data_IF_580936205020
#
_entry.id   IF_580936205020
#
_cell.length_a   1.000
_cell.length_b   1.000
_cell.length_c   1.000
_cell.angle_alpha   90.00
_cell.angle_beta   90.00
_cell.angle_gamma   90.00
#
_symmetry.space_group_name_H-M   'P 1'
#
loop_
_entity.id
_entity.type
_entity.pdbx_description
1 polymer ?
#
# COMPACT_ATOMS: atom_id res chain seq x y z
N UNK A 1 13.76 14.19 6.16
CA UNK A 1 12.37 14.65 4.95
C UNK A 1 11.66 13.41 5.10
N UNK A 2 10.56 13.45 4.82
CA UNK A 2 9.78 12.17 4.33
C UNK A 2 9.53 12.14 2.97
N UNK A 3 9.76 11.59 2.30
CA UNK A 3 9.47 10.97 1.01
C UNK A 3 8.53 10.29 0.42
N UNK A 4 8.09 10.04 -0.89
CA UNK A 4 6.88 9.68 -1.62
C UNK A 4 6.04 8.57 -1.54
N UNK A 5 7.46 7.83 -0.30
CA UNK A 5 7.45 6.50 -0.25
C UNK A 5 6.41 5.98 0.98
N UNK A 6 5.84 4.80 0.63
CA UNK A 6 4.94 4.19 1.77
C UNK A 6 5.66 2.88 2.17
N UNK A 7 5.23 2.52 3.15
CA UNK A 7 5.67 1.35 3.73
C UNK A 7 4.60 0.26 3.37
N UNK A 8 4.64 -0.73 2.50
CA UNK A 8 3.44 -1.70 2.39
C UNK A 8 4.42 -2.88 3.16
N UNK A 9 3.09 -4.15 4.12
CA UNK A 9 3.81 -4.85 4.78
C UNK A 9 2.83 -6.09 4.07
N UNK A 10 3.78 -7.19 3.42
CA UNK A 10 3.06 -8.81 3.17
C UNK A 10 3.36 -9.55 4.15
N UNK A 11 1.69 -9.79 4.71
CA UNK A 11 1.84 -10.54 5.92
C UNK A 11 1.30 -12.17 5.02
N UNK A 12 2.69 -13.09 5.78
CA UNK A 12 2.12 -14.42 5.35
C UNK A 12 1.23 -14.97 6.25
N UNK A 13 0.13 -15.58 5.90
CA UNK A 13 -1.15 -16.40 6.43
C UNK A 13 -0.94 -17.77 5.97
N UNK A 14 -1.55 -18.40 6.91
CA UNK A 14 -2.28 -20.21 6.94
C UNK A 14 -3.52 -19.53 5.80
N UNK A 15 -4.19 -20.20 5.22
CA UNK A 15 -5.08 -20.47 4.36
C UNK A 15 -5.73 -20.74 5.48
N UNK A 16 -6.58 -20.06 6.22
CA UNK A 16 -7.49 -20.72 7.23
C UNK A 16 -8.62 -19.55 7.55
N UNK A 17 -10.04 -19.78 8.44
CA UNK A 17 -10.67 -18.71 8.47
C UNK A 17 -10.56 -17.88 9.71
N UNK A 18 -10.40 -16.65 9.76
CA UNK A 18 -10.18 -15.55 10.70
C UNK A 18 -8.99 -15.40 10.66
N UNK A 19 -7.60 -15.66 10.11
CA UNK A 19 -6.18 -15.37 9.97
C UNK A 19 -6.24 -13.92 9.86
N UNK A 20 -6.58 -13.08 9.00
CA UNK A 20 -7.14 -12.23 8.61
C UNK A 20 -7.81 -11.21 9.86
N UNK A 21 -8.87 -11.65 9.96
CA UNK A 21 -9.63 -11.06 11.10
C UNK A 21 -8.54 -11.29 12.49
N UNK A 22 -8.13 -11.60 12.94
CA UNK A 22 -7.00 -11.75 13.75
C UNK A 22 -6.13 -10.70 13.79
N UNK A 23 -5.38 -10.49 12.28
CA UNK A 23 -4.58 -9.34 12.24
C UNK A 23 -5.38 -8.00 12.41
N UNK A 24 -6.39 -7.43 11.79
CA UNK A 24 -6.71 -6.44 11.94
C UNK A 24 -7.49 -6.54 13.53
N UNK A 25 -7.58 -7.01 14.30
CA UNK A 25 -8.32 -7.06 15.48
C UNK A 25 -6.91 -6.77 16.76
N UNK A 26 -5.48 -7.29 16.14
CA UNK A 26 -4.89 -6.87 16.82
C UNK A 26 -4.13 -5.41 16.69
N UNK A 27 -4.44 -5.24 15.32
CA UNK A 27 -3.71 -3.99 15.06
C UNK A 27 -4.87 -2.41 15.70
N UNK A 28 -6.04 -2.83 15.88
CA UNK A 28 -7.02 -1.89 16.18
C UNK A 28 -7.14 -2.05 18.02
N UNK A 29 -6.11 -3.13 18.64
CA UNK A 29 -6.39 -2.99 19.59
C UNK A 29 -5.23 -2.25 20.19
N UNK A 30 -4.51 -1.86 19.19
CA UNK A 30 -3.11 -1.18 19.50
C UNK A 30 -2.96 0.12 19.15
N UNK A 31 -4.64 0.52 18.57
CA UNK A 31 -4.58 2.21 18.19
C UNK A 31 -3.85 2.27 16.66
N UNK A 32 -3.54 1.31 16.21
CA UNK A 32 -3.44 1.30 14.85
C UNK A 32 -4.14 0.60 13.82
N UNK A 33 -4.24 0.93 12.34
CA UNK A 33 -5.53 0.76 11.65
C UNK A 33 -5.31 0.02 10.34
N UNK A 34 -5.29 -0.33 9.56
CA UNK A 34 -5.23 -0.85 7.82
C UNK A 34 -5.78 0.05 7.11
N UNK A 35 -4.60 1.35 6.42
CA UNK A 35 -5.81 2.22 5.07
C UNK A 35 -5.79 1.81 3.90
N UNK A 36 -5.16 0.23 3.63
CA UNK A 36 -5.21 -0.07 1.99
C UNK A 36 -5.08 -1.81 2.48
N UNK A 37 -5.54 -2.70 1.77
CA UNK A 37 -5.49 -3.94 1.96
C UNK A 37 -5.50 -4.16 0.49
N UNK A 38 -5.13 -5.66 0.07
CA UNK A 38 -5.11 -6.55 -1.16
C UNK A 38 -4.92 -8.39 -0.27
N UNK A 39 -5.57 -9.09 -0.65
CA UNK A 39 -5.69 -10.38 -0.05
C UNK A 39 -5.27 -11.34 -1.25
N UNK A 40 -4.16 -12.09 -1.59
CA UNK A 40 -4.20 -13.08 -2.68
C UNK A 40 -4.22 -14.27 -2.40
N UNK A 41 -4.74 -15.44 -2.43
CA UNK A 41 -4.47 -16.76 -1.62
C UNK A 41 -4.28 -17.88 -2.73
N UNK A 42 -3.29 -19.00 -2.30
CA UNK A 42 -2.94 -19.88 -3.26
C UNK A 42 -3.68 -21.08 -2.04
N UNK A 43 -3.55 -22.12 -2.60
CA UNK A 43 -3.91 -23.41 -1.96
C UNK A 43 -3.88 -23.39 -0.14
N UNK A 44 -2.56 -23.60 0.25
CA UNK A 44 -2.57 -23.62 0.97
C UNK A 44 -1.83 -22.67 2.32
N UNK A 45 -1.93 -21.40 1.48
CA UNK A 45 -1.82 -19.99 2.34
C UNK A 45 -2.45 -18.95 1.54
N UNK A 46 -2.43 -17.81 2.06
CA UNK A 46 -2.85 -16.45 1.38
C UNK A 46 -1.62 -15.02 2.27
N UNK A 47 -1.75 -14.51 1.14
CA UNK A 47 -0.78 -13.11 0.93
C UNK A 47 -1.85 -11.84 1.60
N UNK A 48 -1.30 -11.37 2.44
CA UNK A 48 -2.44 -10.10 2.86
C UNK A 48 -1.11 -8.65 2.24
N UNK A 49 -1.43 -7.87 1.56
CA UNK A 49 -0.64 -6.54 1.48
C UNK A 49 -1.47 -5.41 2.24
N UNK A 50 -0.73 -5.01 3.25
CA UNK A 50 -1.58 -3.67 4.14
C UNK A 50 -0.63 -2.30 4.23
N UNK A 51 -1.21 -1.62 3.94
CA UNK A 51 -0.69 -0.02 4.42
C UNK A 51 -1.49 -0.06 5.71
N UNK A 52 -0.65 0.52 6.37
CA UNK A 52 -1.03 0.76 7.83
C UNK A 52 -0.83 2.38 8.18
N UNK A 53 -1.58 2.68 9.10
CA UNK A 53 -1.08 3.96 9.74
C UNK A 53 -0.40 4.82 10.84
N UNK A 54 0.36 3.26 11.44
CA UNK A 54 1.62 3.54 11.84
C UNK A 54 2.54 2.59 11.92
N UNK A 55 3.31 2.36 10.62
CA UNK A 55 4.44 1.18 10.63
C UNK A 55 5.33 1.00 11.20
N UNK A 56 5.49 1.68 12.38
CA UNK A 56 6.68 1.31 13.10
C UNK A 56 6.01 0.63 14.52
N UNK A 57 4.79 0.95 14.73
CA UNK A 57 4.18 0.08 15.75
C UNK A 57 3.87 -1.31 14.80
N UNK A 58 3.24 -1.00 14.31
CA UNK A 58 2.54 -2.63 13.15
C UNK A 58 4.12 -3.63 13.43
N UNK A 59 5.28 -3.09 12.86
CA UNK A 59 6.48 -3.59 12.55
C UNK A 59 6.80 -4.53 14.41
N UNK A 60 6.96 -3.87 15.35
CA UNK A 60 6.87 -4.27 16.81
C UNK A 60 5.96 -5.47 16.93
N UNK A 61 4.55 -5.05 16.67
CA UNK A 61 3.48 -5.89 16.72
C UNK A 61 3.89 -7.01 16.51
N UNK A 62 3.93 -6.89 14.98
CA UNK A 62 4.17 -8.45 14.35
C UNK A 62 5.56 -8.84 15.14
N UNK A 63 6.36 -8.59 14.89
CA UNK A 63 8.01 -9.43 15.71
C UNK A 63 7.54 -10.01 17.12
N UNK A 64 6.65 -8.99 18.00
CA UNK A 64 6.34 -9.71 19.19
C UNK A 64 5.30 -10.72 19.13
N UNK A 65 4.56 -10.41 18.19
CA UNK A 65 3.68 -11.47 18.40
C UNK A 65 3.77 -13.06 17.19
N UNK A 66 4.90 -13.06 16.92
CA UNK A 66 5.20 -13.63 15.71
C UNK A 66 4.71 -13.93 14.18
N UNK A 67 4.30 -12.95 13.96
CA UNK A 67 3.79 -12.61 12.71
C UNK A 67 4.51 -12.82 11.25
N UNK A 68 4.59 -13.90 10.27
CA UNK A 68 5.37 -14.28 9.55
C UNK A 68 4.99 -12.55 7.99
N UNK A 69 6.06 -11.60 8.23
CA UNK A 69 5.79 -10.42 6.96
C UNK A 69 7.30 -9.78 6.75
N UNK A 70 6.67 -9.77 5.44
CA UNK A 70 7.93 -8.66 4.51
C UNK A 70 7.21 -6.93 4.46
N UNK A 71 8.45 -6.42 4.45
CA UNK A 71 7.98 -4.98 4.19
C UNK A 71 8.84 -4.54 2.69
N UNK A 72 8.14 -3.68 2.02
CA UNK A 72 8.56 -3.19 0.98
C UNK A 72 8.05 -1.60 0.73
N UNK A 73 8.11 -0.81 0.03
CA UNK A 73 7.74 0.41 -0.51
C UNK A 73 6.91 0.36 -1.50
N UNK A 74 6.00 0.86 -1.57
CA UNK A 74 4.81 1.91 -2.72
C UNK A 74 4.87 3.19 -2.75
N UNK A 75 4.12 3.05 -4.37
CA UNK A 75 3.88 4.52 -4.20
C UNK A 75 2.44 4.72 -4.27
N UNK A 76 1.66 6.02 -3.74
CA UNK A 76 0.86 6.02 -3.09
C UNK A 76 0.10 7.20 -4.25
N UNK A 77 -0.50 7.35 -5.15
CA UNK A 77 -1.10 8.35 -6.12
C UNK A 77 -2.45 8.75 -5.70
N UNK A 78 -2.88 9.55 -5.55
CA UNK A 78 -3.98 10.76 -5.44
C UNK A 78 -4.94 10.44 -6.76
N UNK A 79 -5.34 10.37 -6.76
CA UNK A 79 -6.64 9.75 -8.24
C UNK A 79 -7.82 10.84 -7.89
N UNK A 80 -7.83 12.22 -8.68
CA UNK A 80 -9.37 13.00 -8.53
C UNK A 80 -10.00 12.86 -9.09
N UNK A 81 -9.34 12.31 -10.60
CA UNK A 81 -10.78 12.26 -11.38
C UNK A 81 -9.88 10.15 -12.24
N UNK A 82 -10.75 9.36 -11.68
CA UNK A 82 -10.63 8.47 -11.64
C UNK A 82 -10.46 7.45 -13.13
N UNK A 83 -10.99 8.19 -13.69
CA UNK A 83 -11.39 7.02 -15.27
C UNK A 83 -10.06 7.79 -16.33
N UNK A 84 -10.06 9.40 -16.17
CA UNK A 84 -8.80 9.62 -16.85
C UNK A 84 -7.20 9.41 -16.60
N UNK A 85 -7.74 9.64 -15.22
CA UNK A 85 -6.24 9.72 -14.49
C UNK A 85 -5.37 7.99 -14.19
N UNK A 86 -6.64 7.14 -14.30
CA UNK A 86 -5.65 5.97 -14.21
C UNK A 86 -5.08 5.67 -16.14
N UNK A 87 -5.67 6.08 -16.63
CA UNK A 87 -5.33 5.84 -18.01
C UNK A 87 -3.68 6.20 -18.35
N UNK A 88 -3.94 7.61 -17.42
CA UNK A 88 -2.48 8.20 -18.03
C UNK A 88 -1.84 8.17 -16.92
N UNK A 89 -1.76 7.53 -16.02
CA UNK A 89 -0.66 7.00 -14.83
C UNK A 89 -0.19 5.74 -15.92
N UNK A 90 -1.18 4.37 -16.17
CA UNK A 90 -0.69 3.66 -16.47
C UNK A 90 -0.01 4.12 -17.82
N UNK A 91 -0.18 4.53 -18.68
CA UNK A 91 0.25 5.19 -20.10
C UNK A 91 1.74 5.66 -20.00
N UNK A 92 1.72 6.35 -18.88
CA UNK A 92 3.08 7.31 -18.30
C UNK A 92 3.87 5.98 -17.76
N UNK A 93 3.85 5.17 -16.75
CA UNK A 93 4.45 4.21 -16.46
C UNK A 93 4.58 3.16 -17.72
N UNK A 94 4.34 2.66 -18.50
CA UNK A 94 4.18 1.94 -19.53
C UNK A 94 5.43 3.05 -20.49
N UNK A 95 5.41 3.93 -20.50
CA UNK A 95 6.14 4.80 -21.89
C UNK A 95 7.48 5.26 -20.90
N UNK A 96 7.53 5.31 -19.69
CA UNK A 96 8.65 5.14 -18.95
C UNK A 96 9.62 3.46 -18.34
N UNK A 97 8.87 2.16 -19.62
CA UNK A 97 8.83 0.97 -19.13
C UNK A 97 9.13 0.47 -18.02
N UNK A 98 8.47 0.81 -16.42
CA UNK A 98 8.30 1.01 -15.57
C UNK A 98 6.85 -0.28 -15.41
N UNK A 99 7.15 -1.52 -15.10
CA UNK A 99 6.59 -2.86 -14.84
C UNK A 99 5.58 -2.27 -13.38
N UNK A 100 4.84 -2.43 -13.47
CA UNK A 100 3.49 -2.43 -12.34
C UNK A 100 3.21 -3.74 -11.85
N UNK A 101 3.56 -4.13 -10.58
CA UNK A 101 3.60 -5.73 -9.95
C UNK A 101 1.96 -5.71 -9.30
N UNK A 102 1.28 -5.05 -9.36
CA UNK A 102 0.54 -5.02 -8.63
C UNK A 102 -0.17 -3.48 -8.16
N UNK A 103 -1.73 -3.34 -7.98
CA UNK A 103 -2.05 -2.29 -7.46
C UNK A 103 -3.40 -2.57 -6.65
N UNK A 104 -3.40 -1.59 -5.64
CA UNK A 104 -4.68 -1.53 -5.06
C UNK A 104 -5.19 -0.48 -4.15
N UNK A 105 -6.43 0.21 -4.17
CA UNK A 105 -6.74 1.75 -3.59
C UNK A 105 -6.82 1.34 -2.09
N UNK A 106 -7.01 2.46 -1.59
CA UNK A 106 -7.21 2.76 -0.09
C UNK A 106 -8.26 2.86 0.07
N UNK A 107 -8.71 2.41 1.55
CA UNK A 107 -9.88 2.43 2.05
C UNK A 107 -10.69 3.17 2.36
N UNK A 108 -9.49 4.49 2.56
CA UNK A 108 -10.06 5.90 3.19
C UNK A 108 -9.94 6.66 1.98
N UNK A 109 -9.99 7.81 2.26
CA UNK A 109 -9.59 9.01 1.12
C UNK A 109 -9.06 10.41 1.96
N UNK A 110 -7.23 10.15 1.50
CA UNK A 110 -7.02 11.14 2.12
C UNK A 110 -7.34 12.60 1.11
N UNK A 111 -7.48 13.66 2.41
CA UNK A 111 -7.77 14.80 1.61
C UNK A 111 -8.84 14.74 0.60
N UNK A 112 -10.00 13.93 1.15
CA UNK A 112 -11.16 13.68 0.20
C UNK A 112 -10.91 12.98 -0.95
N UNK A 113 -9.84 12.71 -1.54
CA UNK A 113 -9.64 12.26 -2.72
C UNK A 113 -9.44 10.78 -2.44
N UNK A 114 -9.68 10.05 -3.58
CA UNK A 114 -9.46 8.54 -3.97
C UNK A 114 -7.74 8.80 -4.01
N UNK A 115 -7.37 7.48 -3.68
CA UNK A 115 -5.87 7.16 -3.81
C UNK A 115 -5.79 5.95 -4.04
N UNK A 116 -4.74 5.67 -4.74
CA UNK A 116 -4.39 4.24 -5.37
C UNK A 116 -2.81 3.81 -5.11
N UNK A 117 -2.43 2.66 -4.08
CA UNK A 117 -1.35 2.19 -3.78
C UNK A 117 -0.58 1.24 -5.02
N UNK A 118 0.43 1.90 -5.28
CA UNK A 118 0.91 1.19 -7.10
C UNK A 118 2.14 0.76 -6.60
N UNK A 119 2.99 -0.63 -6.75
CA UNK A 119 4.06 -1.38 -6.35
C UNK A 119 4.38 -1.69 -7.47
N UNK A 120 5.91 -0.75 -7.83
CA UNK A 120 6.63 -1.07 -9.77
C UNK A 120 7.92 -1.21 -9.03
N UNK A 121 8.36 -1.73 -10.36
CA UNK A 121 9.79 -2.16 -10.11
C UNK A 121 11.48 -1.43 -10.10
N UNK A 122 10.90 -0.12 -10.38
CA UNK A 122 11.91 1.00 -10.37
C UNK A 122 10.70 2.44 -9.65
N UNK A 123 10.87 2.09 -8.30
CA UNK A 123 10.64 3.33 -7.68
C UNK A 123 10.86 4.90 -7.86
N UNK A 124 11.95 5.11 -8.03
CA UNK A 124 12.47 6.06 -8.35
C UNK A 124 12.15 6.86 -9.61
N UNK A 125 11.89 5.91 -10.77
CA UNK A 125 11.57 6.38 -12.36
C UNK A 125 10.24 6.07 -11.64
N UNK A 126 9.31 5.61 -11.47
CA UNK A 126 8.23 5.70 -10.83
C UNK A 126 7.94 7.42 -10.31
N UNK A 127 8.42 7.93 -9.03
CA UNK A 127 8.06 8.75 -8.61
C UNK A 127 8.62 10.39 -9.45
N UNK A 128 9.62 9.93 -10.42
CA UNK A 128 9.87 11.53 -11.26
C UNK A 128 8.63 11.14 -12.29
N UNK A 129 8.67 9.95 -13.41
CA UNK A 129 7.79 10.13 -14.07
C UNK A 129 6.55 10.47 -13.73
N UNK A 130 5.79 10.08 -12.67
CA UNK A 130 4.48 10.58 -12.03
C UNK A 130 4.49 11.81 -11.89
N UNK A 131 5.28 12.35 -11.00
CA UNK A 131 5.38 13.78 -10.75
C UNK A 131 5.22 14.81 -11.58
N UNK A 132 6.40 14.13 -12.81
CA UNK A 132 6.84 15.40 -14.04
C UNK A 132 5.16 15.22 -14.56
N UNK A 133 4.13 14.18 -14.97
CA UNK A 133 2.89 14.38 -15.54
C UNK A 133 1.97 14.84 -13.89
N UNK A 134 2.67 15.60 -13.38
CA UNK A 134 1.76 16.47 -12.57
C UNK A 134 0.50 15.61 -11.54
N UNK A 135 0.67 14.07 -11.16
CA UNK A 135 0.64 13.64 -10.37
C UNK A 135 0.96 13.73 -9.13
N UNK A 136 -0.60 13.83 -7.79
CA UNK A 136 -0.05 13.92 -6.38
C UNK A 136 0.25 12.81 -5.61
N UNK A 137 1.84 12.73 -5.74
CA UNK A 137 2.28 11.40 -4.06
C UNK A 137 1.87 11.78 -3.19
N UNK A 138 1.17 10.76 -2.37
CA UNK A 138 1.51 11.02 -0.88
C UNK A 138 2.19 10.21 -0.36
N UNK A 139 2.07 10.71 1.15
CA UNK A 139 3.84 10.17 1.79
C UNK A 139 3.06 9.54 2.96
N UNK A 140 3.85 8.78 4.19
CA UNK A 140 2.86 7.95 5.23
C UNK A 140 2.46 8.89 5.73
N UNK A 141 2.62 10.27 6.33
CA UNK A 141 2.12 11.26 7.05
C UNK A 141 0.87 11.85 6.42
N UNK A 142 0.71 11.67 5.18
CA UNK A 142 -0.54 11.72 4.63
C UNK A 142 -1.35 11.41 4.79
N UNK A 143 -1.47 9.74 5.15
CA UNK A 143 -2.06 8.31 4.83
C UNK A 143 -2.36 7.49 6.62
N UNK A 144 -1.46 8.51 7.33
CA UNK A 144 -1.17 8.27 8.55
C UNK A 144 -2.66 8.87 9.98
N UNK A 145 -3.53 9.87 9.69
CA UNK A 145 -4.21 10.03 10.24
C UNK A 145 -6.02 9.71 9.81
#
# INVERSE_FOLDING_TARGET
>A
MEGPLVKQFSVFLPNKVGAMLDIVKMLNKHSTHVVAMSVSESTDSAIARIVVSDPERVEKLFRQNNVAFGVCEVVVVEMREVATQLVKLLAALFMAEVNVHFTYPLLMRPRGQAALAVHVDDNECAISVLTGEGFQLLSQTDISR
#
